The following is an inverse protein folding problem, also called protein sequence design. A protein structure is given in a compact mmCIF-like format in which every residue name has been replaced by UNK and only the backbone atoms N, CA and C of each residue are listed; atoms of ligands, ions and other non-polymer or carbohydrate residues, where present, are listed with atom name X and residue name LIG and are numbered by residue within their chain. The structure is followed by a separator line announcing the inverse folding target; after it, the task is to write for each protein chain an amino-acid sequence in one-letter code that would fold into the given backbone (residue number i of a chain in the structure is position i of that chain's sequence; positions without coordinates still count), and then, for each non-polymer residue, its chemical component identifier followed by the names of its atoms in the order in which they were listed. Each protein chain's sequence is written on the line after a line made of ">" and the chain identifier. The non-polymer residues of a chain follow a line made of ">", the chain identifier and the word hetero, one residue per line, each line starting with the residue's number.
data_IF_391908655604
#
_entry.id   IF_391908655604
#
_cell.length_a   1.000
_cell.length_b   1.000
_cell.length_c   1.000
_cell.angle_alpha   90.00
_cell.angle_beta   90.00
_cell.angle_gamma   90.00
#
_symmetry.space_group_name_H-M   'P 1'
#
loop_
_entity.id
_entity.type
_entity.pdbx_description
1 polymer ?
#
# COMPACT_ATOMS: atom_id res chain seq x y z
N UNK A 1 -8.75 -30.97 17.21
CA UNK A 1 -8.18 -29.62 17.38
C UNK A 1 -6.68 -29.72 16.69
N UNK A 2 -6.69 -28.95 15.82
CA UNK A 2 -5.25 -29.29 15.16
C UNK A 2 -4.26 -28.34 15.96
N UNK A 3 -2.72 -28.70 16.09
CA UNK A 3 -1.97 -27.86 16.85
C UNK A 3 -0.96 -26.76 15.75
N UNK A 4 -1.59 -25.69 15.58
CA UNK A 4 -0.67 -25.08 14.53
C UNK A 4 0.75 -24.95 15.29
N UNK A 5 1.79 -25.21 14.76
CA UNK A 5 3.22 -24.40 14.98
C UNK A 5 3.94 -23.52 14.23
N UNK A 6 4.44 -22.50 14.85
CA UNK A 6 4.60 -21.23 14.32
C UNK A 6 6.13 -20.79 14.82
N UNK A 7 7.13 -20.35 13.61
CA UNK A 7 8.38 -20.19 13.63
C UNK A 7 8.42 -19.20 13.82
N UNK A 8 9.48 -17.82 14.29
CA UNK A 8 10.05 -16.62 14.18
C UNK A 8 11.16 -17.15 13.39
N UNK A 9 11.38 -15.99 12.23
CA UNK A 9 12.51 -16.16 11.62
C UNK A 9 12.55 -14.88 11.21
N UNK A 10 13.95 -14.29 11.50
CA UNK A 10 14.76 -12.66 11.42
C UNK A 10 15.68 -13.11 10.14
N UNK A 11 15.29 -12.08 9.20
CA UNK A 11 15.99 -11.81 8.39
C UNK A 11 16.97 -11.03 8.03
N UNK A 12 18.27 -10.91 7.50
CA UNK A 12 19.24 -10.53 7.67
C UNK A 12 19.91 -9.85 6.15
N UNK A 13 19.02 -8.97 5.37
CA UNK A 13 19.55 -8.29 4.43
C UNK A 13 21.03 -7.82 3.83
N UNK A 14 20.99 -8.53 2.52
CA UNK A 14 22.28 -7.84 2.28
C UNK A 14 22.72 -6.26 2.00
N UNK A 15 23.40 -5.65 2.03
CA UNK A 15 22.96 -4.24 1.23
C UNK A 15 22.43 -3.86 -0.12
N UNK A 16 22.40 -4.66 -0.78
CA UNK A 16 22.04 -5.13 -2.30
C UNK A 16 20.42 -5.12 -1.81
N UNK A 17 20.01 -6.08 -0.99
CA UNK A 17 18.58 -5.82 -0.55
C UNK A 17 18.20 -4.89 0.01
N UNK A 18 18.60 -4.36 0.96
CA UNK A 18 18.16 -3.05 1.73
C UNK A 18 17.82 -1.87 0.65
N UNK A 19 18.95 -1.50 -0.02
CA UNK A 19 18.67 -0.91 -1.51
C UNK A 19 17.23 -0.49 -2.32
N UNK A 20 17.05 -1.88 -2.64
CA UNK A 20 15.31 -2.67 -3.11
C UNK A 20 14.80 -2.51 -2.49
N UNK A 21 14.85 -2.47 -1.04
CA UNK A 21 13.49 -2.46 -0.13
C UNK A 21 13.58 -0.85 0.17
N UNK A 22 14.58 -0.02 0.04
CA UNK A 22 14.11 1.30 0.12
C UNK A 22 13.53 1.92 -1.36
N UNK A 23 14.19 1.37 -2.61
CA UNK A 23 13.04 1.93 -3.49
C UNK A 23 11.61 1.20 -3.51
N UNK A 24 11.34 -0.21 -3.34
CA UNK A 24 10.40 -0.27 -3.32
C UNK A 24 9.27 0.15 -1.76
N UNK A 25 10.04 1.12 -1.21
CA UNK A 25 9.37 1.76 -0.01
C UNK A 25 8.97 3.04 -0.78
N UNK A 26 10.13 3.84 -1.09
CA UNK A 26 9.87 4.97 -2.29
C UNK A 26 8.24 4.62 -2.95
N UNK A 27 8.48 3.65 -3.68
CA UNK A 27 7.08 3.41 -4.50
C UNK A 27 5.91 3.50 -3.54
N UNK A 28 5.95 2.84 -2.89
CA UNK A 28 4.86 3.02 -1.86
C UNK A 28 4.43 3.99 -1.44
N UNK A 29 5.29 4.81 -1.47
CA UNK A 29 4.98 6.26 -0.52
C UNK A 29 4.35 7.02 -1.91
N UNK A 30 5.33 7.29 -3.36
CA UNK A 30 4.47 7.56 -4.25
C UNK A 30 3.12 7.05 -4.63
N UNK A 31 3.19 6.02 -4.59
CA UNK A 31 1.16 5.34 -4.41
C UNK A 31 0.65 5.95 -3.60
N UNK A 32 0.75 6.15 -2.65
CA UNK A 32 0.02 7.02 -1.41
C UNK A 32 -0.33 8.65 -1.63
N UNK A 33 0.85 9.05 -2.45
CA UNK A 33 0.48 10.30 -2.55
C UNK A 33 -0.82 10.20 -3.87
N UNK A 34 -0.42 9.25 -5.14
CA UNK A 34 -1.37 9.34 -6.00
C UNK A 34 -2.41 9.05 -5.47
N UNK A 35 -3.07 8.37 -4.90
CA UNK A 35 -3.81 7.52 -3.98
C UNK A 35 -4.17 8.90 -3.19
N UNK A 36 -4.08 9.62 -2.68
CA UNK A 36 -4.31 11.23 -1.77
C UNK A 36 -4.49 11.94 -2.69
N UNK A 37 -3.83 12.11 -3.73
CA UNK A 37 -4.27 13.11 -4.93
C UNK A 37 -5.72 12.95 -5.27
N UNK A 38 -5.80 11.85 -5.75
CA UNK A 38 -7.17 11.11 -6.60
C UNK A 38 -8.30 11.24 -5.51
N UNK A 39 -8.33 11.37 -4.50
CA UNK A 39 -9.46 11.27 -3.17
C UNK A 39 -9.57 12.82 -3.08
N UNK A 40 -8.78 13.37 -3.46
CA UNK A 40 -8.78 15.19 -3.31
C UNK A 40 -9.74 15.55 -4.14
N UNK A 41 -9.38 15.01 -5.35
CA UNK A 41 -10.01 15.59 -6.40
C UNK A 41 -11.54 15.44 -6.89
N UNK A 42 -12.02 13.85 -6.15
CA UNK A 42 -13.01 12.72 -6.40
C UNK A 42 -13.89 12.62 -4.74
N UNK A 43 -14.06 14.11 -4.77
CA UNK A 43 -15.16 14.39 -3.46
C UNK A 43 -14.84 13.59 -2.15
N UNK A 44 -13.61 13.71 -1.97
CA UNK A 44 -12.95 12.65 -0.99
C UNK A 44 -13.95 11.24 -0.41
N UNK A 45 -13.84 10.40 -1.95
CA UNK A 45 -14.55 8.92 -1.86
C UNK A 45 -13.39 8.16 -0.80
N UNK A 46 -13.97 7.64 0.24
CA UNK A 46 -12.85 6.43 1.04
C UNK A 46 -13.57 5.34 0.81
N UNK A 47 -14.16 4.87 0.10
CA UNK A 47 -14.87 3.69 0.03
C UNK A 47 -13.86 2.62 -0.79
N UNK A 48 -13.38 1.71 0.00
CA UNK A 48 -12.01 1.09 -0.92
C UNK A 48 -12.86 0.58 -2.01
N UNK A 49 -14.44 -0.25 -1.96
CA UNK A 49 -14.19 -0.61 -3.45
C UNK A 49 -14.25 -0.02 -4.63
N UNK A 50 -14.75 1.53 -4.59
CA UNK A 50 -14.36 2.27 -5.27
C UNK A 50 -13.34 2.68 -5.90
N UNK A 51 -12.25 3.25 -4.76
CA UNK A 51 -10.87 3.26 -5.17
C UNK A 51 -10.10 2.00 -5.88
N UNK A 52 -10.54 0.70 -5.53
CA UNK A 52 -9.70 -0.76 -5.88
C UNK A 52 -10.28 -0.68 -7.23
N UNK A 53 -11.60 -0.27 -7.86
CA UNK A 53 -11.84 -0.59 -9.23
C UNK A 53 -11.10 0.62 -9.79
N UNK A 54 -11.11 1.99 -9.60
CA UNK A 54 -10.39 3.18 -10.29
C UNK A 54 -9.34 3.16 -10.17
N UNK A 55 -8.40 2.57 -9.36
CA UNK A 55 -6.65 2.67 -8.91
C UNK A 55 -5.77 1.66 -9.40
N UNK A 56 -6.54 0.29 -8.99
CA UNK A 56 -5.84 -0.91 -8.54
C UNK A 56 -4.74 -1.56 -9.90
N UNK A 57 -5.28 -1.34 -10.98
CA UNK A 57 -4.63 -1.46 -12.13
C UNK A 57 -3.34 -0.62 -12.53
N UNK A 58 -3.77 1.11 -12.60
CA UNK A 58 -2.78 1.47 -12.86
C UNK A 58 -1.26 1.81 -11.24
N UNK A 59 -2.27 1.64 -10.02
CA UNK A 59 -1.13 1.29 -9.13
C UNK A 59 -0.29 0.39 -9.32
N UNK A 60 -0.33 -0.76 -9.64
CA UNK A 60 0.36 -1.97 -10.17
C UNK A 60 1.34 -1.76 -11.16
N UNK A 61 1.04 -0.96 -12.23
CA UNK A 61 1.33 -0.68 -13.44
C UNK A 61 2.20 0.25 -13.36
N UNK A 62 2.09 1.52 -12.79
CA UNK A 62 2.96 2.95 -12.45
C UNK A 62 4.02 2.74 -11.62
N UNK A 63 3.87 2.19 -10.70
CA UNK A 63 4.33 2.09 -9.52
C UNK A 63 5.32 0.78 -9.22
N UNK A 64 5.03 -0.56 -9.66
CA UNK A 64 5.59 -1.75 -10.02
C UNK A 64 5.09 -2.33 -8.95
N UNK A 65 3.95 -1.73 -7.97
CA UNK A 65 3.75 -2.91 -6.65
C UNK A 65 2.88 -4.33 -6.66
N UNK A 66 3.33 -5.27 -5.96
CA UNK A 66 2.92 -6.41 -5.94
C UNK A 66 1.53 -6.14 -5.14
N UNK A 67 0.74 -6.87 -5.47
CA UNK A 67 -0.66 -7.08 -5.60
C UNK A 67 -1.58 -6.80 -4.41
N UNK A 68 -0.48 -7.34 -2.94
CA UNK A 68 -0.90 -7.05 -1.45
C UNK A 68 -0.37 -5.17 -0.99
N UNK A 69 0.65 -4.82 -1.85
CA UNK A 69 1.22 -3.80 -1.37
C UNK A 69 0.17 -2.69 -2.51
N UNK A 70 0.00 -2.77 -3.05
CA UNK A 70 -1.26 -1.97 -3.66
C UNK A 70 -2.46 -2.00 -3.13
N UNK A 71 -3.08 -3.19 -2.45
CA UNK A 71 -4.42 -2.98 -1.36
C UNK A 71 -3.71 -2.41 -0.19
N UNK A 72 -2.26 -2.41 0.18
CA UNK A 72 -1.59 -1.76 1.75
C UNK A 72 -1.49 -0.21 1.51
N UNK A 73 -1.70 0.28 0.25
CA UNK A 73 -1.53 1.45 -0.24
C UNK A 73 -2.88 2.02 0.09
N UNK A 74 -4.06 1.59 -0.60
CA UNK A 74 -5.58 2.36 -0.55
C UNK A 74 -5.76 2.17 1.26
N UNK A 75 -5.59 1.07 1.58
CA UNK A 75 -6.07 0.92 2.89
C UNK A 75 -5.20 1.82 3.88
N UNK A 76 -4.01 2.36 3.51
CA UNK A 76 -3.18 3.58 4.50
C UNK A 76 -3.74 4.69 4.16
N UNK A 77 -3.76 5.12 3.03
CA UNK A 77 -4.57 6.50 2.40
C UNK A 77 -5.93 6.24 3.55
N UNK A 78 -6.95 5.62 3.14
CA UNK A 78 -8.65 5.64 4.04
C UNK A 78 -8.20 6.13 5.01
N UNK A 79 -7.46 5.38 5.72
CA UNK A 79 -7.05 4.55 7.28
C UNK A 79 -6.67 6.55 7.65
N UNK A 80 -5.85 6.92 7.28
CA UNK A 80 -5.04 8.35 7.75
C UNK A 80 -6.18 9.48 7.63
N UNK A 81 -6.87 9.42 6.50
CA UNK A 81 -8.42 9.90 6.15
C UNK A 81 -9.25 10.05 7.10
N UNK A 82 -9.50 9.44 7.16
CA UNK A 82 -10.40 8.56 8.36
C UNK A 82 -9.98 9.12 10.08
N UNK A 83 -8.80 9.15 10.35
CA UNK A 83 -8.54 9.40 11.90
C UNK A 83 -8.60 11.10 11.88
N UNK A 84 -8.21 11.59 10.50
CA UNK A 84 -8.54 13.69 10.68
C UNK A 84 -9.78 14.28 10.51
N UNK A 85 -10.64 12.93 10.04
CA UNK A 85 -12.45 13.88 9.75
C UNK A 85 -13.14 13.00 11.29
N UNK A 86 -12.17 13.52 12.53
CA UNK A 86 -13.18 13.96 13.32
C UNK A 86 -13.61 15.47 13.57
#
# INVERSE_FOLDING_TARGET
>A
MQLTKTIKVQLYPSASDIEKFEETQQQFLNACNFVSTYIFDHDFELGQTTLHNALYHQIRQDFGLQSQMAQSVMRTVIARYKTVKT
#
